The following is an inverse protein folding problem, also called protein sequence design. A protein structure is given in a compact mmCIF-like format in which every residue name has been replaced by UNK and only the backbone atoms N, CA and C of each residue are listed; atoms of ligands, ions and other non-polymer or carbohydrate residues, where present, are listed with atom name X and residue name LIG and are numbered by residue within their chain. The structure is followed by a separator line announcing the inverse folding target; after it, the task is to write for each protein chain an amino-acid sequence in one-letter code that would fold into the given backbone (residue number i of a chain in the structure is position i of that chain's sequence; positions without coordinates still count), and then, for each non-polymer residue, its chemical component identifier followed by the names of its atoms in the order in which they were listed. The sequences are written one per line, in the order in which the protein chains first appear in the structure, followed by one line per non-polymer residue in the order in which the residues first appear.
data_IF_828775884635
#
_entry.id   IF_828775884635
#
_cell.length_a   1.000
_cell.length_b   1.000
_cell.length_c   1.000
_cell.angle_alpha   90.00
_cell.angle_beta   90.00
_cell.angle_gamma   90.00
#
_symmetry.space_group_name_H-M   'P 1'
#
loop_
_entity.id
_entity.type
_entity.pdbx_description
1 polymer ?
#
# COMPACT_ATOMS: atom_id res chain seq x y z
N UNK A 1 16.21 14.09 5.72
CA UNK A 1 17.05 12.54 6.19
C UNK A 1 17.11 12.31 7.58
N UNK A 2 16.50 11.77 7.91
CA UNK A 2 16.51 11.53 9.81
C UNK A 2 17.41 10.13 10.01
N UNK A 3 18.12 10.04 10.46
CA UNK A 3 18.79 9.03 11.15
C UNK A 3 18.41 8.36 12.57
N UNK A 4 18.19 7.15 13.40
CA UNK A 4 17.71 6.69 14.62
C UNK A 4 18.72 5.55 15.08
N UNK A 5 18.73 5.62 15.81
CA UNK A 5 20.06 4.75 16.30
C UNK A 5 19.06 3.34 16.87
N UNK A 6 19.87 2.47 16.20
CA UNK A 6 18.94 0.84 16.97
C UNK A 6 19.17 0.88 18.50
N UNK A 7 18.35 0.66 19.29
CA UNK A 7 18.27 0.06 20.41
C UNK A 7 18.68 -1.14 21.13
N UNK A 8 18.63 -1.76 22.22
CA UNK A 8 19.57 -2.94 22.76
C UNK A 8 18.17 -4.00 22.19
N UNK A 9 17.13 -3.79 21.93
CA UNK A 9 16.14 -4.59 21.57
C UNK A 9 15.68 -4.65 20.17
N UNK A 10 17.00 -4.23 19.66
CA UNK A 10 16.30 -4.31 18.01
C UNK A 10 15.67 -3.17 17.72
N UNK A 11 15.11 -2.24 18.39
CA UNK A 11 13.97 -1.40 18.07
C UNK A 11 14.38 0.12 17.72
N UNK A 12 13.51 0.74 16.46
CA UNK A 12 13.76 1.97 15.79
C UNK A 12 12.85 2.69 16.47
N UNK A 13 12.92 4.06 16.59
CA UNK A 13 12.11 5.03 17.14
C UNK A 13 12.17 5.94 16.03
N UNK A 14 10.57 5.38 15.47
CA UNK A 14 10.09 6.46 14.38
C UNK A 14 10.50 8.02 14.30
N UNK A 15 11.00 8.51 13.81
CA UNK A 15 10.95 10.22 13.94
C UNK A 15 9.52 10.86 13.42
N UNK A 16 9.67 11.77 14.40
CA UNK A 16 8.17 13.00 14.07
C UNK A 16 7.85 12.91 12.64
N UNK A 17 8.55 13.26 12.02
CA UNK A 17 8.22 13.74 10.58
C UNK A 17 7.87 12.61 9.96
N UNK A 18 8.39 11.52 9.59
CA UNK A 18 7.82 10.07 9.59
C UNK A 18 6.66 9.30 9.74
N UNK A 19 6.58 9.73 11.27
CA UNK A 19 4.92 9.62 11.70
C UNK A 19 3.89 10.18 11.06
N UNK A 20 4.48 11.46 11.06
CA UNK A 20 3.21 12.68 10.43
C UNK A 20 2.87 12.47 8.95
N UNK A 21 4.07 12.30 8.05
CA UNK A 21 3.73 12.13 6.76
C UNK A 21 2.95 10.48 6.90
N UNK A 22 3.18 9.59 7.04
CA UNK A 22 2.22 8.19 7.12
C UNK A 22 1.01 7.90 8.02
N UNK A 23 0.90 8.95 8.60
CA UNK A 23 -0.16 9.46 9.53
C UNK A 23 -0.28 8.33 10.42
N UNK A 24 0.84 7.53 10.86
CA UNK A 24 0.45 6.93 11.96
C UNK A 24 0.01 7.18 13.39
N UNK A 25 -0.60 5.83 13.62
CA UNK A 25 -1.63 6.11 15.29
C UNK A 25 -0.56 5.09 16.30
N UNK A 26 -0.74 5.71 17.55
CA UNK A 26 -0.05 4.50 18.42
C UNK A 26 -1.06 3.79 18.67
N UNK A 27 -0.23 2.41 18.76
CA UNK A 27 -0.86 0.96 18.43
C UNK A 27 -0.87 0.42 17.54
N UNK A 28 -0.55 1.05 16.22
CA UNK A 28 -1.14 0.48 14.94
C UNK A 28 0.42 -0.43 14.77
N UNK A 29 -0.49 -1.76 14.15
CA UNK A 29 0.76 -2.33 13.26
C UNK A 29 1.08 -1.91 12.04
N UNK A 30 2.17 -2.05 11.92
CA UNK A 30 3.05 -1.71 10.89
C UNK A 30 3.96 -3.54 10.24
N UNK A 31 4.21 -3.11 8.57
CA UNK A 31 4.85 -4.35 8.11
C UNK A 31 5.89 -3.82 7.52
N UNK A 32 7.16 -5.01 7.97
CA UNK A 32 8.72 -4.56 7.44
C UNK A 32 9.09 -5.24 6.62
N UNK A 33 8.91 -5.36 5.18
CA UNK A 33 9.53 -5.78 3.87
C UNK A 33 11.31 -5.73 3.83
N UNK A 34 11.66 -6.67 3.86
CA UNK A 34 12.89 -6.84 3.49
C UNK A 34 13.31 -6.84 1.86
N UNK A 35 14.18 -5.82 1.72
CA UNK A 35 14.18 -5.41 0.43
C UNK A 35 15.59 -5.98 -0.39
N UNK A 36 16.64 -6.35 0.68
CA UNK A 36 17.86 -6.80 0.33
C UNK A 36 18.58 -6.56 1.91
N UNK A 37 20.02 -6.69 2.07
CA UNK A 37 20.58 -6.98 2.88
C UNK A 37 21.19 -5.51 3.63
N UNK A 38 20.96 -4.48 2.68
CA UNK A 38 21.21 -3.08 3.94
C UNK A 38 19.78 -2.28 3.94
N UNK A 39 18.41 -2.70 2.86
CA UNK A 39 17.65 -1.93 2.83
C UNK A 39 15.96 -2.64 3.22
N UNK A 40 15.20 -2.39 4.24
CA UNK A 40 14.14 -2.57 4.57
C UNK A 40 13.15 -1.76 4.31
N UNK A 41 11.64 -1.83 3.80
CA UNK A 41 10.65 -0.84 4.02
C UNK A 41 9.56 -0.80 4.83
N UNK A 42 9.17 -0.09 5.26
CA UNK A 42 8.50 0.05 6.51
C UNK A 42 7.15 0.28 5.90
N UNK A 43 5.62 0.03 5.93
CA UNK A 43 4.73 -0.01 5.28
C UNK A 43 3.22 -0.29 6.57
N UNK A 44 2.76 0.76 6.77
CA UNK A 44 1.37 0.66 7.12
C UNK A 44 0.63 -0.87 6.85
N UNK A 45 -0.05 -1.54 7.94
CA UNK A 45 -0.67 -2.67 7.87
C UNK A 45 -1.73 -2.41 7.45
N UNK A 46 -2.48 -2.59 6.35
CA UNK A 46 -3.91 -2.49 6.15
C UNK A 46 -4.44 -3.91 7.23
N UNK A 47 -5.44 -3.90 8.32
CA UNK A 47 -6.15 -4.50 8.48
C UNK A 47 -6.76 -5.62 7.66
N UNK A 48 -7.05 -4.92 6.41
CA UNK A 48 -7.51 -5.35 4.99
C UNK A 48 -6.89 -5.07 3.90
N UNK A 49 -6.36 -5.94 3.67
CA UNK A 49 -5.34 -5.49 2.17
C UNK A 49 -6.52 -5.47 1.02
N UNK A 50 -7.64 -5.96 0.95
CA UNK A 50 -8.25 -6.70 -0.06
C UNK A 50 -9.30 -5.33 -0.18
N UNK A 51 -9.67 -4.93 0.63
CA UNK A 51 -10.22 -3.43 1.53
C UNK A 51 -9.74 -1.98 0.67
N UNK A 52 -8.18 -2.36 0.91
CA UNK A 52 -7.59 -1.18 0.54
C UNK A 52 -7.62 -1.05 -1.10
N UNK A 53 -7.18 -2.79 -1.50
CA UNK A 53 -6.88 -2.66 -3.17
C UNK A 53 -8.55 -2.60 -3.55
N UNK A 54 -9.69 -2.67 -2.78
CA UNK A 54 -10.91 -2.39 -3.69
C UNK A 54 -11.22 -1.20 -4.39
N UNK A 55 -11.82 -1.26 -5.50
CA UNK A 55 -11.74 0.30 -6.41
C UNK A 55 -10.50 0.47 -6.83
N UNK A 56 -9.39 0.39 -6.57
CA UNK A 56 -8.31 0.98 -7.43
C UNK A 56 -8.73 0.43 -9.07
N UNK A 57 -7.79 1.56 -9.68
CA UNK A 57 -8.54 1.37 -11.19
C UNK A 57 -10.16 1.68 -11.72
N UNK A 58 -10.98 1.99 -10.52
CA UNK A 58 -12.35 2.32 -11.09
C UNK A 58 -12.57 3.12 -11.90
N UNK A 59 -11.81 4.52 -11.52
CA UNK A 59 -11.76 5.63 -12.63
C UNK A 59 -11.29 5.46 -14.09
N UNK A 60 -10.60 4.38 -13.76
CA UNK A 60 -9.68 3.89 -15.28
C UNK A 60 -10.78 3.20 -16.31
N UNK A 61 -11.62 2.16 -15.04
CA UNK A 61 -12.48 1.70 -16.03
C UNK A 61 -13.77 1.64 -16.42
N UNK A 62 -14.11 3.18 -15.95
CA UNK A 62 -15.73 3.96 -16.57
C UNK A 62 -15.00 5.12 -17.66
N UNK A 63 -13.99 5.27 -17.40
CA UNK A 63 -12.95 6.20 -18.64
C UNK A 63 -13.24 5.19 -20.00
N UNK A 64 -12.70 3.79 -19.78
CA UNK A 64 -12.78 2.90 -20.96
C UNK A 64 -14.62 2.66 -21.52
N UNK A 65 -15.10 3.01 -20.59
CA UNK A 65 -17.05 3.04 -20.90
C UNK A 65 -17.28 1.96 -20.05
N UNK A 66 -16.95 1.42 -18.86
CA UNK A 66 -17.23 0.83 -17.73
C UNK A 66 -17.19 -0.79 -18.40
N UNK A 67 -17.46 -1.81 -17.42
CA UNK A 67 -17.23 -3.03 -18.09
C UNK A 67 -18.22 -3.16 -18.63
N UNK A 68 -19.62 -3.54 -18.78
CA UNK A 68 -20.35 -3.65 -20.03
C UNK A 68 -19.59 -3.56 -21.48
N UNK A 69 -19.47 -2.57 -21.48
CA UNK A 69 -18.85 -1.83 -22.93
C UNK A 69 -17.83 -2.99 -23.27
N UNK A 70 -16.76 -3.22 -22.16
CA UNK A 70 -15.98 -4.07 -22.80
C UNK A 70 -16.27 -5.57 -22.63
N UNK A 71 -17.06 -5.92 -21.91
CA UNK A 71 -17.96 -7.34 -21.85
C UNK A 71 -18.26 -7.44 -23.48
N UNK A 72 -18.94 -6.66 -23.59
CA UNK A 72 -20.17 -6.95 -24.69
C UNK A 72 -18.85 -6.82 -25.65
N UNK A 73 -18.19 -5.74 -26.22
CA UNK A 73 -17.01 -6.02 -27.37
C UNK A 73 -16.43 -7.66 -26.91
N UNK A 74 -15.66 -8.44 -26.37
CA UNK A 74 -15.21 -9.61 -25.92
C UNK A 74 -15.91 -10.67 -26.64
N UNK A 75 -17.17 -10.68 -26.24
CA UNK A 75 -18.31 -11.28 -26.62
C UNK A 75 -18.87 -11.35 -28.11
N UNK A 76 -18.52 -10.58 -28.60
CA UNK A 76 -18.78 -10.38 -29.77
C UNK A 76 -17.14 -11.06 -30.67
N UNK A 77 -16.43 -10.79 -30.35
CA UNK A 77 -15.18 -11.45 -30.52
C UNK A 77 -14.41 -12.58 -30.92
N UNK A 78 -15.80 -13.52 -29.87
CA UNK A 78 -15.61 -14.98 -29.81
C UNK A 78 -16.48 -15.59 -30.24
N UNK A 79 -17.27 -14.43 -31.59
CA UNK A 79 -18.33 -15.40 -32.25
C UNK A 79 -17.91 -15.20 -33.72
#
# INVERSE_FOLDING_TARGET
MATTTLSKKYQVVIPKEVRTRMRLQVGETVTLYSLDRDRAVLVKHSRNPTEALRGLGKEVWRALGGTEKYIRKERNAWR
#
